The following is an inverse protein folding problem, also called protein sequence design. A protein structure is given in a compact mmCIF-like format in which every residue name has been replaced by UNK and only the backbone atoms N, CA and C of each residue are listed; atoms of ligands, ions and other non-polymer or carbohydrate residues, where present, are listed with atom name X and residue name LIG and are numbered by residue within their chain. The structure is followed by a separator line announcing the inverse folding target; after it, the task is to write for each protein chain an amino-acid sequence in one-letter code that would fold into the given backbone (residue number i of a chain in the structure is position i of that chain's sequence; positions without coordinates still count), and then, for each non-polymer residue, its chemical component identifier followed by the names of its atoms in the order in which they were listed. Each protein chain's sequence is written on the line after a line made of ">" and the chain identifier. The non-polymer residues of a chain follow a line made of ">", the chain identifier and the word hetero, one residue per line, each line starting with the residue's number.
data_IF_620313859544
#
_entry.id   IF_620313859544
#
_cell.length_a   1.000
_cell.length_b   1.000
_cell.length_c   1.000
_cell.angle_alpha   90.00
_cell.angle_beta   90.00
_cell.angle_gamma   90.00
#
_symmetry.space_group_name_H-M   'P 1'
#
loop_
_entity.id
_entity.type
_entity.pdbx_description
1 polymer ?
#
# COMPACT_ATOMS: atom_id res chain seq x y z
N UNK A 1 -10.94 0.64 -11.81
CA UNK A 1 -10.49 -0.35 -10.55
C UNK A 1 -11.51 0.37 -9.26
N UNK A 2 -12.06 -0.25 -8.71
CA UNK A 2 -12.34 0.63 -7.44
C UNK A 2 -11.71 0.33 -6.27
N UNK A 3 -10.96 0.97 -5.47
CA UNK A 3 -10.11 1.06 -4.12
C UNK A 3 -10.87 0.67 -3.34
N UNK A 4 -10.13 0.13 -2.41
CA UNK A 4 -10.90 -0.34 -0.73
C UNK A 4 -10.29 0.55 0.53
N UNK A 5 -11.29 0.73 2.00
CA UNK A 5 -10.81 1.09 2.71
C UNK A 5 -9.98 0.41 3.47
N UNK A 6 -8.93 0.99 4.31
CA UNK A 6 -7.97 0.38 5.31
C UNK A 6 -8.30 1.19 6.63
N UNK A 7 -8.46 1.04 7.42
CA UNK A 7 -8.51 1.70 9.23
C UNK A 7 -7.24 1.33 9.27
N UNK A 8 -6.07 2.07 9.94
CA UNK A 8 -5.03 2.75 10.65
C UNK A 8 -4.92 3.19 11.60
N UNK A 9 -3.62 3.27 12.55
CA UNK A 9 -3.89 3.79 14.18
C UNK A 9 -2.33 4.94 13.58
N UNK A 10 -2.32 5.84 13.74
CA UNK A 10 -1.18 6.77 13.66
C UNK A 10 -1.29 7.23 14.80
N UNK A 11 -0.07 7.44 15.82
CA UNK A 11 -0.01 8.03 16.86
C UNK A 11 -1.36 7.52 17.90
N UNK A 12 -2.35 6.83 17.92
CA UNK A 12 -3.13 7.08 18.57
C UNK A 12 -4.54 7.19 17.86
N UNK A 13 -4.40 8.34 16.67
CA UNK A 13 -5.48 8.19 15.89
C UNK A 13 -5.87 7.85 14.86
N UNK A 14 -7.08 7.05 14.97
CA UNK A 14 -7.59 6.37 13.39
C UNK A 14 -7.48 7.02 12.48
N UNK A 15 -7.63 6.77 11.48
CA UNK A 15 -7.00 7.20 10.34
C UNK A 15 -7.68 5.93 8.99
N UNK A 16 -8.42 6.29 8.24
CA UNK A 16 -9.07 5.79 7.23
C UNK A 16 -8.47 6.14 5.72
N UNK A 17 -7.70 5.28 5.33
CA UNK A 17 -7.44 5.40 3.95
C UNK A 17 -7.92 4.47 2.67
N UNK A 18 -7.99 4.83 1.75
CA UNK A 18 -8.26 4.46 0.61
C UNK A 18 -7.10 3.79 -0.43
N UNK A 19 -7.31 2.67 -0.30
CA UNK A 19 -5.88 2.05 -1.36
C UNK A 19 -6.60 1.89 -2.42
N UNK A 20 -6.05 2.12 -3.81
CA UNK A 20 -6.72 2.12 -5.21
C UNK A 20 -5.25 1.15 -5.94
N UNK A 21 -5.34 0.38 -6.33
CA UNK A 21 -4.75 -0.17 -7.56
C UNK A 21 -4.05 0.48 -8.42
N UNK A 22 -3.07 0.75 -8.90
CA UNK A 22 -2.43 1.80 -10.06
C UNK A 22 -2.04 0.53 -11.19
N UNK A 23 -1.41 -0.07 -11.16
CA UNK A 23 -0.83 -1.38 -11.84
C UNK A 23 -0.42 -2.57 -11.03
N UNK A 24 -0.93 -3.67 -11.41
CA UNK A 24 -1.18 -5.09 -11.08
C UNK A 24 -0.03 -5.46 -11.31
N UNK A 25 1.06 -5.18 -12.45
CA UNK A 25 2.25 -6.07 -12.70
C UNK A 25 3.03 -5.66 -11.53
N UNK A 26 3.13 -4.89 -10.98
CA UNK A 26 3.97 -4.17 -9.82
C UNK A 26 3.70 -3.91 -8.83
N UNK A 27 2.72 -4.47 -8.34
CA UNK A 27 1.63 -4.32 -7.34
C UNK A 27 2.20 -2.73 -6.86
N UNK A 28 1.34 -2.06 -7.11
CA UNK A 28 1.40 -0.12 -7.26
C UNK A 28 0.00 -0.14 -6.64
N UNK A 29 0.02 0.60 -5.60
CA UNK A 29 -1.16 1.34 -4.80
C UNK A 29 -1.11 2.89 -4.69
N UNK A 30 -2.36 3.53 -5.06
CA UNK A 30 -2.66 4.78 -4.54
C UNK A 30 -3.34 4.61 -3.23
N UNK A 31 -2.47 5.61 -2.27
CA UNK A 31 -3.22 5.22 -0.89
C UNK A 31 -3.54 6.87 -0.83
N UNK A 32 -4.92 7.16 -0.42
CA UNK A 32 -4.97 8.37 -0.19
C UNK A 32 -6.24 8.36 1.61
N UNK A 33 -6.13 9.33 2.08
CA UNK A 33 -6.82 9.73 3.27
C UNK A 33 -8.00 9.82 2.81
N UNK A 34 -9.39 9.25 3.77
CA UNK A 34 -10.95 9.22 3.63
C UNK A 34 -10.65 10.95 3.01
N UNK A 35 -10.72 11.44 3.90
CA UNK A 35 -11.00 12.90 3.96
C UNK A 35 -10.24 13.79 3.20
N UNK A 36 -9.31 13.56 2.02
CA UNK A 36 -8.75 14.15 0.72
C UNK A 36 -7.92 15.28 1.46
N UNK A 37 -7.64 15.36 2.47
CA UNK A 37 -6.97 16.58 3.19
C UNK A 37 -5.10 16.69 2.96
N UNK A 38 -4.75 15.41 2.41
CA UNK A 38 -2.99 15.04 2.43
C UNK A 38 -3.13 14.47 0.88
N UNK A 39 -1.77 14.64 0.75
CA UNK A 39 -1.60 14.36 -0.90
C UNK A 39 -1.54 12.61 -1.23
N UNK A 40 -1.58 12.43 -2.02
CA UNK A 40 -1.80 11.07 -2.33
C UNK A 40 -0.33 10.53 -2.06
N UNK A 41 -0.01 9.05 -1.42
CA UNK A 41 1.26 8.16 -1.50
C UNK A 41 1.12 7.06 -2.88
N UNK A 42 2.35 7.08 -3.08
CA UNK A 42 2.31 6.03 -4.27
C UNK A 42 3.45 4.68 -3.37
N UNK A 43 2.70 3.56 -2.92
CA UNK A 43 3.30 2.42 -2.48
C UNK A 43 3.30 1.15 -3.19
N UNK A 44 4.85 0.69 -3.50
CA UNK A 44 5.07 -0.27 -4.38
C UNK A 44 5.72 -1.69 -3.29
N UNK A 45 5.10 -2.72 -3.66
CA UNK A 45 5.53 -3.95 -3.11
C UNK A 45 6.74 -4.42 -4.06
N UNK A 46 7.83 -4.08 -4.00
CA UNK A 46 9.53 -5.19 -4.55
C UNK A 46 9.42 -6.59 -4.92
N UNK A 47 10.09 -7.18 -5.47
CA UNK A 47 9.99 -8.48 -5.64
C UNK A 47 10.85 -9.03 -4.50
N UNK A 48 11.78 -8.39 -3.85
CA UNK A 48 12.33 -8.46 -2.80
C UNK A 48 11.41 -8.60 -1.22
N UNK A 49 10.54 -8.95 -1.15
CA UNK A 49 9.44 -8.31 -0.26
C UNK A 49 9.14 -7.24 0.45
N UNK A 50 9.74 -6.10 0.23
CA UNK A 50 10.05 -5.31 0.55
C UNK A 50 8.42 -4.02 0.30
N UNK A 51 8.25 -2.70 1.08
CA UNK A 51 7.43 -1.79 0.88
C UNK A 51 8.26 -0.58 0.28
N UNK A 52 8.05 -0.07 -0.98
CA UNK A 52 8.84 1.29 -1.04
C UNK A 52 7.33 2.14 -1.31
N UNK A 53 8.19 3.68 -0.94
CA UNK A 53 7.07 4.55 -1.03
C UNK A 53 7.73 5.75 -2.60
N UNK A 54 7.12 6.00 -3.35
CA UNK A 54 7.90 6.57 -4.30
C UNK A 54 7.42 7.89 -4.39
N UNK A 55 6.33 8.01 -3.82
CA UNK A 55 6.05 9.81 -3.60
C UNK A 55 5.69 9.62 -2.21
N UNK A 56 5.67 10.37 -1.44
CA UNK A 56 5.01 10.97 -0.07
C UNK A 56 5.45 12.40 0.29
N UNK A 57 4.06 12.60 0.67
CA UNK A 57 4.38 14.24 1.14
C UNK A 57 3.50 14.08 2.65
N UNK A 58 3.12 12.94 2.62
CA UNK A 58 1.90 13.19 4.09
C UNK A 58 3.51 12.54 5.67
N UNK A 59 3.20 13.96 6.25
CA UNK A 59 4.48 13.64 7.54
C UNK A 59 4.03 12.20 8.30
N UNK A 60 3.14 12.00 8.37
CA UNK A 60 2.86 10.59 9.73
C UNK A 60 3.29 9.25 8.70
N UNK A 61 3.65 9.45 7.51
CA UNK A 61 3.74 8.14 6.79
C UNK A 61 5.43 7.33 6.95
N UNK A 62 5.81 7.65 8.12
CA UNK A 62 7.16 6.78 8.09
C UNK A 62 7.16 5.37 7.49
N UNK A 63 8.91 5.30 8.08
CA UNK A 63 9.02 3.57 7.23
C UNK A 63 8.58 2.39 7.80
N UNK A 64 8.51 2.91 9.00
CA UNK A 64 7.67 1.69 9.86
C UNK A 64 5.77 1.35 9.75
N UNK A 65 5.82 2.44 9.53
CA UNK A 65 4.00 2.58 9.26
C UNK A 65 3.70 1.97 7.53
N UNK A 66 4.40 2.26 6.51
CA UNK A 66 4.71 2.00 5.42
C UNK A 66 4.68 0.17 5.16
N UNK A 67 5.34 -0.18 6.39
CA UNK A 67 5.68 -1.76 6.31
C UNK A 67 4.13 -2.44 7.20
N UNK A 68 3.64 -1.68 8.31
CA UNK A 68 2.06 -2.25 8.48
C UNK A 68 0.92 -2.14 7.37
N UNK A 69 1.49 -0.68 7.31
CA UNK A 69 0.12 -0.60 5.65
C UNK A 69 0.16 -1.55 4.63
N UNK A 70 1.37 -1.80 4.40
CA UNK A 70 1.50 -2.94 3.13
C UNK A 70 1.35 -4.49 3.97
N UNK A 71 1.82 -4.89 5.12
CA UNK A 71 1.02 -5.76 5.43
C UNK A 71 -0.54 -6.08 5.17
N UNK A 72 -1.06 -5.01 6.07
CA UNK A 72 -2.99 -5.01 5.64
C UNK A 72 -2.96 -4.88 4.23
N UNK A 73 -2.73 -4.62 3.42
CA UNK A 73 -2.99 -4.63 2.10
C UNK A 73 -2.89 -5.98 1.84
N UNK A 74 -1.35 -6.29 1.80
CA UNK A 74 -1.46 -7.94 1.35
C UNK A 74 -2.41 -8.95 1.98
N UNK A 75 -3.06 -8.47 3.35
CA UNK A 75 -3.76 -9.92 3.99
C UNK A 75 -5.00 -9.25 3.56
N UNK A 76 -5.60 -8.38 3.12
CA UNK A 76 -6.98 -7.80 2.65
C UNK A 76 -7.03 -8.41 1.18
N UNK A 77 -6.11 -8.37 0.10
CA UNK A 77 -5.57 -8.48 -1.39
C UNK A 77 -4.75 -9.53 -1.25
N UNK A 78 -4.69 -10.80 -1.36
CA UNK A 78 -2.92 -11.56 -1.09
C UNK A 78 -2.86 -12.08 -2.69
N UNK A 79 -4.23 -11.95 -3.51
CA UNK A 79 -4.35 -12.36 -4.97
C UNK A 79 -3.54 -11.57 -5.72
N UNK A 80 -3.46 -10.26 -5.31
CA UNK A 80 -2.53 -9.44 -6.29
C UNK A 80 -0.87 -9.39 -5.79
N UNK A 81 -0.75 -10.49 -4.50
CA UNK A 81 1.06 -10.13 -4.50
C UNK A 81 1.14 -11.66 -5.19
N UNK A 82 0.41 -12.68 -5.33
CA UNK A 82 0.16 -14.15 -5.30
C UNK A 82 0.79 -14.33 -6.81
N UNK A 83 0.82 -13.10 -7.65
CA UNK A 83 1.22 -13.15 -9.24
C UNK A 83 2.29 -12.85 -9.21
N UNK A 84 3.16 -11.95 -8.21
CA UNK A 84 4.01 -11.39 -8.21
C UNK A 84 5.15 -12.13 -7.59
N UNK A 85 4.68 -12.94 -7.25
CA UNK A 85 5.84 -14.23 -6.33
C UNK A 85 5.88 -15.44 -7.37
N UNK A 86 5.07 -15.84 -8.02
CA UNK A 86 5.17 -16.26 -9.33
C UNK A 86 5.71 -15.98 -10.29
N UNK A 87 6.44 -15.18 -10.74
CA UNK A 87 7.27 -14.39 -12.04
C UNK A 87 8.50 -14.78 -11.20
N UNK A 88 8.65 -14.76 -10.09
CA UNK A 88 10.44 -15.03 -9.46
C UNK A 88 10.81 -17.35 -9.93
N UNK A 89 9.09 -17.56 -9.68
CA UNK A 89 9.81 -19.14 -9.57
C UNK A 89 9.52 -19.73 -11.08
N UNK A 90 9.34 -19.15 -12.04
CA UNK A 90 9.30 -19.33 -13.58
C UNK A 90 10.92 -19.13 -13.98
N UNK A 91 11.71 -20.07 -14.31
CA UNK A 91 13.39 -20.12 -14.83
C UNK A 91 12.69 -19.29 -16.41
#
# INVERSE_FOLDING_TARGET
>A
MSGFEINIQVYNMPLSVIVTPIDSKFCRFKVETVRGKAQPMILTYRPDCSWIVEQASMKFFTLAYVGKLGALIKNKKPEWFLMNKLKEDLP
#
